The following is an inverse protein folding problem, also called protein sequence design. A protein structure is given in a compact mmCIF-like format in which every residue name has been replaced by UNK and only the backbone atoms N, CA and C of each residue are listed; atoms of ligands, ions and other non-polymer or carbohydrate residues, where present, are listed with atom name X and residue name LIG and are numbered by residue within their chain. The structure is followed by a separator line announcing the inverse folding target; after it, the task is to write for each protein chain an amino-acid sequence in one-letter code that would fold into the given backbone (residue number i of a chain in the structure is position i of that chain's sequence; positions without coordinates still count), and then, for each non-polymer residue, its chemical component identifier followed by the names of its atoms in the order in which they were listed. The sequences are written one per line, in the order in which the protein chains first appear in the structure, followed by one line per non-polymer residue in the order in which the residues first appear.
data_IF_907937100088
#
_entry.id   IF_907937100088
#
_cell.length_a   1.000
_cell.length_b   1.000
_cell.length_c   1.000
_cell.angle_alpha   90.00
_cell.angle_beta   90.00
_cell.angle_gamma   90.00
#
_symmetry.space_group_name_H-M   'P 1'
#
loop_
_entity.id
_entity.type
_entity.pdbx_description
1 polymer ?
#
# COMPACT_ATOMS: atom_id res chain seq x y z
N UNK A 1 11.47 6.55 -33.06
CA UNK A 1 12.25 5.42 -32.22
C UNK A 1 12.82 6.19 -30.80
N UNK A 2 12.48 5.65 -29.48
CA UNK A 2 13.74 5.99 -28.58
C UNK A 2 13.29 6.94 -27.81
N UNK A 3 12.60 7.29 -26.92
CA UNK A 3 12.22 7.51 -25.38
C UNK A 3 11.56 6.88 -24.29
N UNK A 4 11.38 5.77 -24.04
CA UNK A 4 10.88 4.96 -23.18
C UNK A 4 11.83 4.18 -21.67
N UNK A 5 12.95 4.30 -22.17
CA UNK A 5 13.71 3.45 -21.07
C UNK A 5 14.47 4.03 -19.90
N UNK A 6 14.79 5.67 -20.10
CA UNK A 6 15.59 6.53 -19.11
C UNK A 6 13.83 7.06 -17.56
N UNK A 7 12.99 6.56 -18.01
CA UNK A 7 12.07 6.35 -16.84
C UNK A 7 11.61 5.23 -15.79
N UNK A 8 11.98 3.73 -16.45
CA UNK A 8 11.85 2.73 -15.66
C UNK A 8 13.29 2.64 -15.18
N UNK A 9 15.34 3.08 -15.41
CA UNK A 9 15.47 3.10 -14.62
C UNK A 9 15.78 3.82 -13.34
N UNK A 10 15.08 5.24 -13.21
CA UNK A 10 15.61 5.99 -12.31
C UNK A 10 14.54 5.36 -10.73
N UNK A 11 13.45 4.67 -10.95
CA UNK A 11 12.75 3.80 -9.86
C UNK A 11 13.73 2.79 -9.53
N UNK A 12 14.86 2.16 -9.83
CA UNK A 12 15.54 1.48 -9.42
C UNK A 12 17.12 1.66 -9.46
N UNK A 13 17.27 3.25 -8.87
CA UNK A 13 18.66 3.78 -8.71
C UNK A 13 18.33 4.45 -7.37
N UNK A 14 17.16 4.31 -7.13
CA UNK A 14 16.65 4.79 -5.53
C UNK A 14 16.66 3.54 -4.39
N UNK A 15 16.97 2.12 -4.79
CA UNK A 15 17.24 0.88 -4.19
C UNK A 15 18.77 0.93 -3.88
N UNK A 16 19.85 1.45 -4.32
CA UNK A 16 21.53 1.50 -4.45
C UNK A 16 22.27 2.19 -4.02
N UNK A 17 21.70 3.45 -3.80
CA UNK A 17 22.69 4.42 -2.93
C UNK A 17 23.19 4.21 -1.26
N UNK A 18 23.83 3.81 -1.70
CA UNK A 18 24.94 3.54 -0.71
C UNK A 18 25.05 3.77 0.60
N UNK A 19 25.47 2.48 1.42
CA UNK A 19 25.98 2.50 2.32
C UNK A 19 27.61 2.52 1.98
N UNK A 20 28.10 3.75 1.76
CA UNK A 20 29.11 4.42 2.30
C UNK A 20 29.38 4.53 3.81
N UNK A 21 30.04 3.31 4.27
CA UNK A 21 30.59 3.73 5.94
C UNK A 21 31.48 4.84 5.37
N UNK A 22 31.53 5.42 5.85
CA UNK A 22 32.43 6.84 5.76
C UNK A 22 32.80 6.41 7.44
N UNK A 23 34.51 6.00 7.47
CA UNK A 23 34.87 5.33 8.40
C UNK A 23 35.15 6.12 9.30
N UNK A 24 34.57 6.32 10.01
CA UNK A 24 34.50 7.43 11.04
C UNK A 24 36.33 6.90 12.00
N UNK A 25 37.05 7.92 12.29
CA UNK A 25 38.33 7.89 13.06
C UNK A 25 37.99 6.98 14.56
N UNK A 26 38.36 5.97 15.31
CA UNK A 26 38.00 5.44 16.24
C UNK A 26 39.42 6.04 17.33
N UNK A 27 39.21 6.10 18.25
CA UNK A 27 40.18 6.28 19.42
C UNK A 27 39.84 4.78 20.72
N UNK A 28 40.77 4.24 20.19
CA UNK A 28 41.12 2.72 20.81
C UNK A 28 42.00 3.08 22.26
N UNK A 29 41.71 2.85 23.28
CA UNK A 29 41.97 2.42 24.68
C UNK A 29 42.65 1.07 24.60
N UNK A 30 43.70 0.76 24.82
CA UNK A 30 44.44 -0.65 25.49
C UNK A 30 44.59 -1.12 26.70
N UNK A 31 44.09 -2.41 27.17
CA UNK A 31 44.32 -2.02 28.42
C UNK A 31 45.58 -2.28 28.82
N UNK A 32 46.73 -2.06 28.39
CA UNK A 32 48.27 -1.71 28.48
C UNK A 32 48.49 -0.39 28.47
N UNK A 33 47.51 0.83 28.50
CA UNK A 33 47.89 2.20 28.34
C UNK A 33 48.33 2.54 27.37
N UNK A 34 48.29 2.03 26.10
CA UNK A 34 48.48 2.85 24.52
C UNK A 34 46.82 3.40 24.36
N UNK A 35 47.01 4.31 23.30
CA UNK A 35 46.31 4.75 22.65
C UNK A 35 46.52 4.84 20.90
N UNK A 36 45.66 4.43 20.22
CA UNK A 36 45.50 3.76 18.74
C UNK A 36 44.02 4.81 18.22
N UNK A 37 44.72 5.29 17.05
CA UNK A 37 43.39 6.47 16.28
C UNK A 37 43.86 5.63 14.75
N UNK A 38 42.58 5.15 14.86
CA UNK A 38 42.21 4.82 13.12
C UNK A 38 40.52 3.92 12.63
N UNK A 39 40.88 3.73 11.56
CA UNK A 39 39.72 3.45 10.93
C UNK A 39 39.21 1.85 11.25
N UNK A 40 38.31 1.32 11.22
CA UNK A 40 38.01 0.51 11.50
C UNK A 40 37.79 -1.12 10.39
N UNK A 41 38.37 -1.27 9.66
CA UNK A 41 37.75 -1.85 8.43
C UNK A 41 37.69 -2.80 8.66
N UNK A 42 38.05 -4.15 9.98
CA UNK A 42 36.86 -4.84 9.67
C UNK A 42 37.00 -5.50 11.70
N UNK A 43 35.83 -6.07 11.63
CA UNK A 43 35.50 -6.55 12.90
C UNK A 43 34.92 -8.29 12.63
N UNK A 44 35.32 -9.01 13.59
CA UNK A 44 35.05 -10.73 14.21
C UNK A 44 34.57 -10.41 15.48
N UNK A 45 34.10 -11.66 16.04
CA UNK A 45 34.17 -11.57 17.42
C UNK A 45 35.00 -11.66 18.20
N UNK A 46 36.43 -11.72 18.07
CA UNK A 46 37.53 -11.82 18.79
C UNK A 46 38.33 -10.90 18.71
N UNK A 47 38.23 -10.23 17.28
CA UNK A 47 39.41 -9.16 16.93
C UNK A 47 39.11 -8.52 15.96
N UNK A 48 39.66 -7.05 15.63
CA UNK A 48 39.60 -5.88 15.19
C UNK A 48 40.92 -5.62 14.90
N UNK A 49 40.34 -5.14 12.99
CA UNK A 49 41.78 -4.65 12.67
C UNK A 49 41.28 -2.98 12.12
N UNK A 50 42.43 -2.34 12.24
CA UNK A 50 42.59 -1.03 12.30
C UNK A 50 43.40 -0.79 11.21
N UNK A 51 42.78 0.52 10.73
CA UNK A 51 43.89 1.34 9.74
C UNK A 51 44.78 2.30 10.75
N UNK A 52 45.49 2.43 11.02
CA UNK A 52 45.84 3.96 11.77
C UNK A 52 46.87 4.92 10.79
N UNK A 53 46.54 6.00 10.92
CA UNK A 53 47.01 7.33 9.99
C UNK A 53 47.65 7.15 9.24
N UNK A 54 49.34 6.20 9.93
CA UNK A 54 50.39 6.02 9.24
C UNK A 54 50.22 4.44 8.05
N UNK A 55 48.47 4.13 7.50
CA UNK A 55 48.20 3.76 6.48
C UNK A 55 48.63 2.30 6.64
N UNK A 56 49.27 2.01 8.18
CA UNK A 56 49.69 0.71 8.31
C UNK A 56 48.01 -0.04 9.13
N UNK A 57 47.80 -1.52 8.62
CA UNK A 57 46.80 -2.24 8.67
C UNK A 57 47.17 -2.84 10.51
N UNK A 58 46.75 -2.47 11.51
CA UNK A 58 47.03 -3.54 12.87
C UNK A 58 46.05 -4.61 13.09
N UNK A 59 45.98 -5.54 13.59
CA UNK A 59 44.80 -6.66 14.33
C UNK A 59 45.09 -6.52 16.19
N UNK A 60 44.36 -6.18 16.33
CA UNK A 60 43.79 -5.95 17.59
C UNK A 60 42.82 -7.30 18.47
N UNK A 61 43.20 -8.11 19.15
CA UNK A 61 42.30 -8.58 20.33
C UNK A 61 41.02 -8.14 20.78
N UNK A 62 39.93 -8.45 20.87
CA UNK A 62 38.86 -7.60 21.89
C UNK A 62 39.33 -7.65 22.98
N UNK A 63 39.75 -8.82 23.87
CA UNK A 63 40.23 -8.85 25.20
C UNK A 63 41.34 -7.84 25.42
N UNK A 64 41.89 -7.06 24.70
CA UNK A 64 43.58 -6.35 25.01
C UNK A 64 42.91 -5.10 25.27
N UNK A 65 41.31 -4.56 24.24
CA UNK A 65 40.93 -3.43 24.48
C UNK A 65 40.38 -3.28 25.75
N UNK A 66 40.49 -1.58 26.40
CA UNK A 66 39.73 -1.50 27.69
C UNK A 66 38.48 -0.56 26.93
N UNK A 67 38.35 0.71 26.21
CA UNK A 67 37.30 0.86 25.74
C UNK A 67 37.37 1.76 24.12
N UNK A 68 36.41 1.71 23.82
CA UNK A 68 36.68 2.64 21.96
C UNK A 68 35.80 3.92 22.00
N UNK A 69 36.23 4.89 21.66
CA UNK A 69 35.63 6.48 21.60
C UNK A 69 35.81 6.88 20.57
N UNK A 70 34.43 7.64 20.22
CA UNK A 70 34.14 8.41 19.12
C UNK A 70 34.83 9.60 19.18
N UNK A 71 35.23 10.22 20.37
CA UNK A 71 35.61 11.48 20.63
C UNK A 71 37.06 11.68 20.27
N UNK A 72 37.76 13.01 19.77
CA UNK A 72 38.58 13.01 19.92
C UNK A 72 39.91 13.29 21.50
N UNK A 73 40.75 12.87 21.55
CA UNK A 73 40.67 12.05 22.72
C UNK A 73 41.82 14.02 23.12
N UNK A 74 41.68 14.61 24.80
CA UNK A 74 41.72 15.92 25.25
C UNK A 74 43.26 15.87 25.82
N UNK A 75 44.12 16.65 25.23
CA UNK A 75 45.13 17.14 25.24
C UNK A 75 45.91 16.66 26.91
N UNK A 76 44.95 16.27 28.12
CA UNK A 76 45.15 15.91 28.99
C UNK A 76 45.61 14.32 29.44
N UNK A 77 44.56 13.78 28.21
CA UNK A 77 44.81 12.43 28.16
C UNK A 77 45.99 11.87 27.84
N UNK A 78 46.60 12.33 26.54
CA UNK A 78 47.58 11.94 26.58
C UNK A 78 49.05 12.19 27.39
N UNK A 79 48.81 13.28 27.91
CA UNK A 79 50.20 13.66 29.04
C UNK A 79 50.25 12.26 29.88
N UNK A 80 48.63 11.90 30.95
CA UNK A 80 49.00 10.72 31.65
C UNK A 80 49.16 9.42 31.34
N UNK A 81 49.30 9.32 30.04
CA UNK A 81 49.66 7.98 29.16
C UNK A 81 51.23 7.96 28.72
N UNK A 82 52.13 8.87 28.93
CA UNK A 82 53.05 9.14 28.91
C UNK A 82 53.95 8.96 30.23
N UNK A 83 53.19 9.65 31.50
CA UNK A 83 53.30 9.37 32.66
C UNK A 83 53.69 8.36 33.43
N UNK A 84 52.68 7.20 32.98
CA UNK A 84 52.42 5.95 33.28
C UNK A 84 52.93 4.84 32.98
N UNK A 85 54.14 5.21 31.33
CA UNK A 85 55.05 3.93 30.98
C UNK A 85 56.38 5.10 31.41
N UNK A 86 56.59 5.98 32.10
CA UNK A 86 57.59 5.92 33.07
C UNK A 86 58.07 5.45 34.37
N UNK A 87 56.76 5.12 34.85
CA UNK A 87 56.65 4.28 36.58
C UNK A 87 56.29 2.97 37.01
N UNK A 88 57.28 2.18 35.57
CA UNK A 88 56.17 0.58 35.78
C UNK A 88 57.76 0.14 35.92
N UNK A 89 58.96 0.30 36.87
CA UNK A 89 60.02 -0.44 37.40
C UNK A 89 60.28 -0.63 38.74
N UNK A 90 59.59 -1.53 39.75
CA UNK A 90 59.68 -1.80 40.79
C UNK A 90 58.35 -2.50 41.45
N UNK A 91 58.33 -3.61 41.90
CA UNK A 91 57.33 -4.73 42.57
C UNK A 91 57.17 -4.22 43.80
N UNK A 92 56.43 -5.34 44.97
CA UNK A 92 55.97 -6.04 45.03
C UNK A 92 54.43 -6.20 45.94
N UNK A 93 53.89 -7.52 45.20
CA UNK A 93 52.00 -7.53 45.78
C UNK A 93 51.97 -7.26 47.42
N UNK A 94 50.47 -7.02 48.11
CA UNK A 94 49.88 -8.36 48.71
C UNK A 94 48.03 -8.36 48.07
N UNK A 95 47.78 -8.68 48.80
CA UNK A 95 46.91 -10.29 48.84
C UNK A 95 45.50 -10.24 48.76
N UNK A 96 44.89 -11.35 47.99
CA UNK A 96 43.85 -11.61 47.70
C UNK A 96 42.65 -11.66 48.71
N UNK A 97 41.53 -11.20 48.03
CA UNK A 97 40.27 -11.04 49.36
C UNK A 97 39.00 -11.24 47.98
N UNK A 98 38.71 -12.36 48.34
CA UNK A 98 37.78 -12.79 47.38
C UNK A 98 36.11 -11.99 47.97
N UNK A 99 35.69 -11.42 46.97
CA UNK A 99 33.88 -11.43 47.09
C UNK A 99 33.13 -12.26 46.65
N UNK A 100 32.20 -12.79 47.30
CA UNK A 100 31.47 -13.86 46.98
C UNK A 100 30.66 -13.46 45.74
N UNK A 101 30.26 -14.01 45.09
CA UNK A 101 29.12 -13.99 43.36
C UNK A 101 28.11 -13.65 44.40
N UNK A 102 27.31 -12.32 44.60
CA UNK A 102 26.10 -11.94 44.56
C UNK A 102 25.48 -12.51 43.22
N UNK A 103 24.73 -13.36 42.74
CA UNK A 103 23.95 -13.37 41.51
C UNK A 103 23.24 -12.24 41.08
N UNK A 104 23.33 -11.65 40.17
CA UNK A 104 22.81 -10.31 39.64
C UNK A 104 21.14 -10.77 39.61
N UNK A 105 20.73 -9.95 40.36
CA UNK A 105 18.78 -10.00 40.02
C UNK A 105 18.80 -10.37 38.55
N UNK A 106 18.23 -11.59 38.20
CA UNK A 106 17.26 -12.03 36.72
C UNK A 106 16.83 -10.87 36.44
N UNK A 107 17.09 -10.44 35.76
CA UNK A 107 16.27 -9.00 34.31
C UNK A 107 15.50 -10.17 33.93
N UNK A 108 14.24 -9.59 34.30
CA UNK A 108 13.56 -10.93 33.17
C UNK A 108 13.81 -10.27 31.84
N UNK A 109 14.35 -10.77 31.03
CA UNK A 109 15.06 -10.43 29.83
C UNK A 109 13.41 -10.59 28.67
N UNK A 110 12.70 -10.05 28.66
CA UNK A 110 11.41 -9.49 27.78
C UNK A 110 12.02 -9.97 26.76
N UNK A 111 12.04 -11.27 26.23
CA UNK A 111 12.68 -11.89 24.86
C UNK A 111 11.79 -11.44 23.68
N UNK A 112 12.27 -10.64 22.84
CA UNK A 112 11.23 -10.35 21.70
C UNK A 112 11.67 -11.78 20.29
N UNK A 113 12.91 -11.69 20.83
CA UNK A 113 13.02 -13.22 19.62
C UNK A 113 11.81 -14.57 19.67
N UNK A 114 11.61 -14.34 18.13
CA UNK A 114 10.95 -15.56 18.25
C UNK A 114 11.43 -16.89 17.35
N UNK A 115 11.59 -17.81 17.34
CA UNK A 115 11.62 -18.57 16.77
C UNK A 115 10.89 -19.14 15.67
N UNK A 116 11.14 -18.66 14.53
CA UNK A 116 9.88 -18.74 13.21
C UNK A 116 9.57 -19.84 12.69
N UNK A 117 10.77 -20.90 13.04
CA UNK A 117 10.25 -22.06 12.45
C UNK A 117 9.04 -23.04 13.42
N UNK A 118 9.22 -22.35 15.23
CA UNK A 118 8.60 -23.40 15.92
C UNK A 118 6.90 -22.34 16.39
N UNK A 119 6.71 -21.72 15.89
CA UNK A 119 5.83 -20.67 15.88
C UNK A 119 4.30 -21.21 16.17
N UNK A 120 3.38 -20.73 17.28
CA UNK A 120 2.13 -21.23 17.14
C UNK A 120 1.47 -20.24 18.07
N UNK A 121 0.90 -19.14 17.47
CA UNK A 121 0.53 -18.22 17.56
C UNK A 121 -0.70 -17.80 16.69
N UNK A 122 -1.89 -16.72 17.58
CA UNK A 122 -2.86 -16.02 17.05
C UNK A 122 -2.62 -14.84 17.14
N UNK A 123 -2.66 -13.78 15.63
CA UNK A 123 -2.04 -12.43 15.80
C UNK A 123 -3.75 -11.58 15.28
N UNK A 124 -3.86 -10.85 16.43
CA UNK A 124 -4.83 -10.13 15.83
C UNK A 124 -4.61 -8.35 15.51
N UNK A 125 -4.91 -8.03 14.48
CA UNK A 125 -4.85 -6.20 14.18
C UNK A 125 -6.15 -5.63 13.89
N UNK A 126 -5.97 -4.62 13.79
CA UNK A 126 -7.10 -3.23 13.59
C UNK A 126 -6.65 -1.88 13.55
N UNK A 127 -7.17 -1.46 12.66
CA UNK A 127 -6.37 -0.31 12.46
C UNK A 127 -7.73 0.97 11.87
N UNK A 128 -7.21 2.08 11.72
CA UNK A 128 -7.64 3.59 11.02
C UNK A 128 -7.17 3.97 10.65
N UNK A 129 -7.64 4.83 9.14
CA UNK A 129 -7.00 5.92 8.53
C UNK A 129 -7.59 6.36 7.43
N UNK A 130 -7.06 6.89 6.56
CA UNK A 130 -7.85 7.97 5.45
C UNK A 130 -7.19 7.05 3.96
N UNK A 131 -8.11 7.16 3.37
CA UNK A 131 -7.54 6.25 2.00
C UNK A 131 -8.69 6.86 0.77
N UNK A 132 -8.25 6.53 -0.33
CA UNK A 132 -10.28 6.75 -1.56
C UNK A 132 -9.86 5.49 -1.90
N UNK A 133 -11.05 5.06 -2.84
CA UNK A 133 -11.31 4.32 -3.42
C UNK A 133 -11.50 4.93 -4.77
N UNK A 134 -11.69 4.18 -5.85
CA UNK A 134 -11.29 5.70 -7.50
C UNK A 134 -11.60 4.19 -7.73
N UNK A 135 -13.40 3.85 -8.15
CA UNK A 135 -13.84 3.59 -9.08
C UNK A 135 -13.33 3.88 -10.25
N UNK A 136 -13.96 3.36 -12.02
CA UNK A 136 -13.53 3.47 -13.08
C UNK A 136 -15.02 3.46 -13.76
N UNK A 137 -15.90 3.19 -12.96
CA UNK A 137 -16.97 2.82 -13.34
C UNK A 137 -17.94 4.32 -14.37
N UNK A 138 -18.09 5.01 -13.90
CA UNK A 138 -18.62 6.45 -14.46
C UNK A 138 -17.91 6.56 -15.35
N UNK A 139 -16.40 7.03 -15.31
CA UNK A 139 -15.62 7.09 -16.99
C UNK A 139 -15.74 6.57 -17.58
N UNK A 140 -15.40 5.08 -17.55
CA UNK A 140 -15.66 3.97 -18.22
C UNK A 140 -16.77 4.37 -19.25
N UNK A 141 -18.57 4.29 -18.60
CA UNK A 141 -19.47 4.87 -19.15
C UNK A 141 -19.57 6.06 -20.17
N UNK A 142 -18.77 6.96 -19.93
CA UNK A 142 -18.63 8.05 -20.21
C UNK A 142 -17.58 8.11 -21.70
N UNK A 143 -16.56 7.37 -21.43
CA UNK A 143 -15.48 7.01 -22.70
C UNK A 143 -16.29 6.14 -23.92
N UNK A 144 -17.09 5.29 -23.49
CA UNK A 144 -17.72 4.32 -24.03
C UNK A 144 -18.75 4.76 -24.78
N UNK A 145 -19.27 5.79 -24.23
CA UNK A 145 -20.34 7.35 -24.95
C UNK A 145 -19.80 8.04 -26.02
N UNK A 146 -18.59 8.09 -25.29
CA UNK A 146 -17.58 9.27 -26.09
C UNK A 146 -17.06 8.34 -27.67
N UNK A 147 -16.61 7.51 -27.43
CA UNK A 147 -16.46 6.58 -29.04
C UNK A 147 -17.33 6.64 -29.22
N UNK A 148 -18.65 5.94 -29.26
CA UNK A 148 -19.73 5.39 -29.90
C UNK A 148 -19.96 6.86 -30.78
N UNK A 149 -20.25 8.20 -29.75
CA UNK A 149 -20.57 9.66 -30.81
C UNK A 149 -18.87 9.70 -31.69
N UNK A 150 -18.35 9.75 -31.56
CA UNK A 150 -17.37 10.10 -32.55
C UNK A 150 -17.13 8.58 -34.01
N UNK A 151 -18.06 7.96 -33.31
CA UNK A 151 -17.74 6.48 -34.36
C UNK A 151 -19.17 7.05 -35.06
N UNK A 152 -20.05 7.35 -34.58
CA UNK A 152 -21.56 8.01 -34.82
C UNK A 152 -21.51 9.33 -35.77
N UNK A 153 -20.57 10.17 -35.88
CA UNK A 153 -20.30 11.52 -35.93
C UNK A 153 -20.76 12.59 -35.17
N UNK A 154 -21.21 12.13 -34.24
CA UNK A 154 -21.77 12.76 -33.08
C UNK A 154 -21.31 13.51 -31.73
N UNK A 155 -21.38 15.00 -31.47
CA UNK A 155 -20.00 15.54 -30.72
C UNK A 155 -20.24 14.79 -29.03
N UNK A 156 -18.81 15.05 -28.72
CA UNK A 156 -18.31 14.13 -27.62
C UNK A 156 -18.42 15.24 -26.12
N UNK A 157 -18.82 14.23 -25.24
CA UNK A 157 -19.00 15.11 -24.02
C UNK A 157 -17.18 15.07 -23.94
N UNK A 158 -17.39 16.21 -23.02
CA UNK A 158 -16.01 17.03 -22.74
C UNK A 158 -15.91 16.55 -21.60
N UNK A 159 -14.73 15.44 -20.59
CA UNK A 159 -14.73 15.29 -19.13
C UNK A 159 -13.37 16.03 -18.45
N UNK A 160 -14.12 16.64 -17.31
CA UNK A 160 -13.12 17.32 -16.24
C UNK A 160 -12.49 16.00 -16.34
N UNK A 161 -10.80 16.53 -15.29
CA UNK A 161 -10.17 15.51 -14.61
C UNK A 161 -10.74 15.35 -13.42
N UNK A 162 -11.34 14.33 -13.29
CA UNK A 162 -12.17 13.84 -11.85
C UNK A 162 -11.22 14.36 -10.67
N UNK A 163 -11.99 15.02 -9.42
CA UNK A 163 -11.17 15.21 -8.25
C UNK A 163 -12.12 14.40 -7.27
N UNK A 164 -10.50 14.07 -6.13
CA UNK A 164 -10.91 12.95 -5.50
C UNK A 164 -10.53 13.39 -3.84
N UNK A 165 -11.80 13.16 -3.02
CA UNK A 165 -11.43 13.55 -1.49
C UNK A 165 -11.00 11.70 -0.51
N UNK A 166 -10.60 11.89 -0.08
CA UNK A 166 -9.96 11.09 0.80
C UNK A 166 -10.48 11.11 2.16
N UNK A 167 -11.80 9.37 2.62
CA UNK A 167 -12.36 9.70 3.27
C UNK A 167 -11.77 8.48 4.32
N UNK A 168 -12.31 8.11 5.54
CA UNK A 168 -12.29 6.66 6.52
C UNK A 168 -11.53 5.47 5.80
N UNK A 169 -10.33 5.18 6.36
CA UNK A 169 -10.40 3.81 6.13
C UNK A 169 -10.48 2.54 7.60
N UNK A 170 -10.37 1.58 6.98
CA UNK A 170 -10.42 1.08 8.80
C UNK A 170 -9.55 -0.52 7.59
N UNK A 171 -8.79 -1.45 8.65
CA UNK A 171 -7.98 -2.34 7.99
C UNK A 171 -8.07 -3.28 9.21
N UNK A 172 -8.73 -4.58 9.52
CA UNK A 172 -8.24 -5.35 10.15
C UNK A 172 -8.08 -7.07 9.82
N UNK A 173 -7.66 -7.93 10.68
CA UNK A 173 -7.28 -9.16 10.63
C UNK A 173 -6.76 -9.89 11.45
N UNK A 174 -6.48 -11.32 11.39
CA UNK A 174 -6.06 -12.17 12.15
C UNK A 174 -5.12 -13.27 10.89
N UNK A 175 -4.02 -13.82 11.97
CA UNK A 175 -3.26 -14.24 11.43
C UNK A 175 -2.78 -15.62 12.32
N UNK A 176 -3.41 -16.98 11.93
CA UNK A 176 -2.90 -17.78 12.82
C UNK A 176 -1.29 -18.40 12.18
N UNK A 177 -0.38 -18.91 12.52
CA UNK A 177 0.55 -19.70 12.64
C UNK A 177 0.67 -20.71 13.39
N UNK A 178 0.98 -21.99 12.62
CA UNK A 178 1.81 -23.13 13.15
C UNK A 178 3.22 -23.38 12.28
N UNK A 179 3.23 -23.71 12.99
CA UNK A 179 5.13 -23.97 12.43
C UNK A 179 6.13 -23.10 11.38
N UNK A 180 5.57 -23.42 9.96
CA UNK A 180 6.05 -22.70 9.16
C UNK A 180 4.44 -22.68 8.10
N UNK A 181 3.54 -22.82 8.50
CA UNK A 181 2.63 -22.46 8.13
C UNK A 181 1.93 -21.54 8.60
N UNK A 182 1.02 -20.53 7.83
CA UNK A 182 0.30 -19.73 8.52
C UNK A 182 -1.38 -19.43 7.83
N UNK A 183 -2.28 -19.13 8.42
CA UNK A 183 -3.51 -19.05 7.87
C UNK A 183 -4.04 -17.42 7.70
N UNK A 184 -4.36 -16.37 6.92
CA UNK A 184 -4.64 -15.43 6.90
C UNK A 184 -6.14 -14.96 7.14
N UNK A 185 -6.75 -14.21 7.49
CA UNK A 185 -7.90 -13.34 7.16
C UNK A 185 -8.00 -11.86 7.31
N UNK A 186 -8.28 -11.21 6.16
CA UNK A 186 -8.50 -9.95 6.47
C UNK A 186 -9.22 -8.83 5.99
N UNK A 187 -9.45 -7.86 6.49
CA UNK A 187 -10.99 -7.41 5.82
C UNK A 187 -10.42 -5.61 5.58
N UNK A 188 -10.60 -4.59 4.91
CA UNK A 188 -10.56 -3.03 4.84
C UNK A 188 -11.92 -2.77 3.79
N UNK A 189 -12.18 -1.50 4.64
CA UNK A 189 -12.62 -0.51 4.55
C UNK A 189 -12.23 0.73 3.75
N UNK A 190 -12.76 1.42 2.32
CA UNK A 190 -12.35 2.59 2.13
C UNK A 190 -13.49 3.31 2.13
N UNK A 191 -13.91 5.00 2.52
CA UNK A 191 -14.30 6.01 1.79
C UNK A 191 -13.88 6.61 1.21
N UNK A 192 -14.28 7.72 -0.09
CA UNK A 192 -14.43 8.70 -0.72
C UNK A 192 -15.31 9.33 -1.50
N UNK A 193 -14.89 10.75 -1.75
CA UNK A 193 -16.00 11.33 -2.42
C UNK A 193 -15.23 11.56 -4.05
N UNK A 194 -15.58 11.11 -5.20
CA UNK A 194 -15.27 11.83 -6.19
C UNK A 194 -16.49 13.20 -6.97
N UNK A 195 -15.75 13.87 -7.59
CA UNK A 195 -16.29 15.09 -8.18
C UNK A 195 -15.74 15.13 -9.85
N UNK A 196 -16.94 14.93 -10.44
CA UNK A 196 -17.47 14.87 -11.68
C UNK A 196 -18.17 15.86 -12.40
N UNK A 197 -17.05 16.90 -13.42
CA UNK A 197 -17.91 18.08 -14.05
C UNK A 197 -17.51 17.54 -15.98
N UNK A 198 -18.77 17.69 -16.61
CA UNK A 198 -18.53 17.11 -18.21
C UNK A 198 -19.30 18.25 -18.15
N UNK A 199 -19.06 18.92 -20.24
CA UNK A 199 -19.55 19.67 -20.92
C UNK A 199 -19.77 18.71 -22.33
N UNK A 200 -21.05 18.75 -22.29
CA UNK A 200 -21.63 18.00 -23.83
C UNK A 200 -21.88 19.20 -24.68
N UNK A 201 -21.04 19.82 -25.96
CA UNK A 201 -21.36 20.34 -26.97
C UNK A 201 -23.14 19.44 -28.02
N UNK A 202 -24.22 20.32 -27.58
CA UNK A 202 -25.52 19.20 -28.45
C UNK A 202 -25.19 19.88 -29.97
N UNK A 203 -24.80 21.13 -30.34
CA UNK A 203 -24.92 21.68 -31.95
C UNK A 203 -24.23 23.02 -31.25
N UNK A 204 -23.43 23.56 -32.11
CA UNK A 204 -22.93 25.10 -32.56
C UNK A 204 -23.76 26.26 -31.31
N UNK A 205 -24.74 26.17 -31.12
CA UNK A 205 -25.52 27.29 -30.45
C UNK A 205 -26.15 26.15 -28.63
N UNK A 206 -25.79 24.95 -28.69
CA UNK A 206 -26.05 24.55 -27.43
C UNK A 206 -25.44 23.37 -26.68
N UNK A 207 -25.50 23.88 -25.40
CA UNK A 207 -24.11 23.09 -24.40
C UNK A 207 -25.14 22.23 -23.10
N UNK A 208 -24.45 21.47 -22.37
CA UNK A 208 -25.10 20.84 -21.79
C UNK A 208 -24.06 20.28 -20.35
N UNK A 209 -24.07 21.08 -19.05
CA UNK A 209 -22.99 20.96 -18.33
C UNK A 209 -23.85 19.98 -17.09
N UNK A 210 -22.98 19.41 -16.19
CA UNK A 210 -23.47 18.08 -15.79
C UNK A 210 -21.84 18.08 -14.29
N UNK A 211 -22.58 17.98 -13.32
CA UNK A 211 -22.05 18.48 -12.02
C UNK A 211 -22.44 17.67 -10.61
N UNK A 212 -21.34 16.74 -10.53
CA UNK A 212 -21.56 15.67 -9.60
C UNK A 212 -20.66 15.44 -8.43
N UNK A 213 -21.45 14.99 -7.13
CA UNK A 213 -19.91 14.94 -6.62
C UNK A 213 -20.79 13.62 -5.29
N UNK A 214 -20.40 12.44 -5.55
CA UNK A 214 -20.32 11.21 -5.53
C UNK A 214 -19.91 10.29 -4.32
N UNK A 215 -20.36 9.98 -3.12
CA UNK A 215 -19.46 8.71 -2.25
C UNK A 215 -19.41 7.65 -2.64
N UNK A 216 -18.07 7.08 -2.68
CA UNK A 216 -17.62 5.66 -2.87
C UNK A 216 -16.81 5.32 -1.55
N UNK A 217 -17.68 3.87 -2.09
CA UNK A 217 -17.38 2.61 -0.68
C UNK A 217 -16.40 1.37 -1.41
N UNK A 218 -15.77 1.32 -1.26
CA UNK A 218 -15.42 0.02 -1.18
C UNK A 218 -14.77 -0.85 -0.11
N UNK A 219 -15.47 -2.39 0.26
CA UNK A 219 -15.23 -3.11 1.41
C UNK A 219 -14.45 -3.91 0.28
N UNK A 220 -13.28 -4.65 1.33
CA UNK A 220 -12.23 -5.96 0.79
C UNK A 220 -12.33 -7.20 1.89
N UNK A 221 -12.50 -8.34 1.40
CA UNK A 221 -12.11 -9.54 1.93
C UNK A 221 -10.89 -10.27 1.60
N UNK A 222 -9.93 -10.63 2.08
CA UNK A 222 -8.83 -11.74 1.83
C UNK A 222 -8.72 -12.85 2.78
N UNK A 223 -8.63 -14.01 2.01
CA UNK A 223 -8.21 -15.12 2.76
C UNK A 223 -6.69 -15.41 1.86
N UNK A 224 -5.91 -16.25 2.96
CA UNK A 224 -4.39 -16.63 2.35
C UNK A 224 -3.97 -17.45 3.31
N UNK A 225 -2.91 -18.07 2.54
CA UNK A 225 -2.52 -19.52 3.44
C UNK A 225 -0.96 -18.81 2.56
N UNK A 226 -0.50 -19.05 3.53
CA UNK A 226 1.22 -18.67 3.29
C UNK A 226 2.37 -19.90 4.30
N UNK A 227 3.23 -20.30 2.95
CA UNK A 227 4.44 -21.14 3.98
C UNK A 227 5.39 -20.28 4.27
N UNK A 228 6.34 -20.57 5.23
CA UNK A 228 7.77 -19.91 5.33
C UNK A 228 8.58 -20.76 4.72
N UNK A 229 9.35 -20.33 3.78
CA UNK A 229 9.77 -20.82 2.83
C UNK A 229 11.73 -20.49 3.03
N UNK A 230 11.78 -19.34 3.38
CA UNK A 230 13.17 -18.76 3.96
C UNK A 230 12.46 -17.76 5.56
N UNK A 231 13.88 -18.32 6.48
CA UNK A 231 13.77 -17.31 7.52
C UNK A 231 15.69 -17.45 8.37
N UNK A 232 15.85 -16.27 8.63
CA UNK A 232 16.89 -15.69 9.39
C UNK A 232 16.45 -14.72 10.40
N UNK A 233 17.91 -14.38 11.38
CA UNK A 233 17.11 -13.34 12.48
C UNK A 233 16.78 -11.91 11.92
N UNK A 234 17.21 -11.69 10.45
CA UNK A 234 16.85 -10.03 9.76
C UNK A 234 15.47 -10.26 8.79
N UNK A 235 15.10 -11.70 8.64
CA UNK A 235 14.36 -11.75 7.08
C UNK A 235 13.43 -12.89 7.10
N UNK A 236 12.05 -12.82 6.93
CA UNK A 236 11.07 -13.89 6.79
C UNK A 236 10.87 -13.55 4.88
N UNK A 237 10.92 -15.16 4.50
CA UNK A 237 9.81 -14.71 3.14
C UNK A 237 8.60 -15.84 3.27
N UNK A 238 7.52 -15.58 2.57
CA UNK A 238 6.35 -16.34 3.01
C UNK A 238 5.73 -16.41 1.47
N UNK A 239 5.98 -17.58 0.28
CA UNK A 239 5.07 -17.09 -0.66
C UNK A 239 3.86 -17.99 -0.31
N UNK A 240 2.94 -17.17 -0.74
CA UNK A 240 1.09 -17.48 -0.53
C UNK A 240 0.31 -17.64 -1.77
N UNK A 241 -0.78 -18.52 -1.35
CA UNK A 241 -1.77 -18.52 -2.02
C UNK A 241 -3.40 -17.76 -1.21
N UNK A 242 -4.16 -17.11 -2.32
CA UNK A 242 -4.84 -16.72 -1.14
C UNK A 242 -6.13 -16.61 -2.09
N UNK A 243 -7.37 -15.57 -1.60
CA UNK A 243 -8.67 -15.22 -2.46
C UNK A 243 -8.92 -14.11 -2.01
N UNK A 244 -9.72 -13.25 -2.83
CA UNK A 244 -9.81 -12.08 -2.60
C UNK A 244 -11.57 -12.08 -2.72
N UNK A 245 -12.18 -11.07 -2.39
CA UNK A 245 -13.38 -10.44 -2.55
C UNK A 245 -13.77 -8.93 -2.47
N UNK A 246 -13.98 -8.40 -3.45
CA UNK A 246 -14.33 -6.67 -3.17
C UNK A 246 -15.83 -6.46 -3.02
N UNK A 247 -16.43 -5.62 -2.69
CA UNK A 247 -17.15 -4.91 -2.78
C UNK A 247 -17.40 -3.58 -3.32
N UNK A 248 -17.68 -3.16 -4.43
CA UNK A 248 -17.75 -1.34 -4.58
C UNK A 248 -18.74 -1.02 -4.52
N UNK A 249 -19.34 0.02 -4.03
CA UNK A 249 -20.90 1.13 -4.27
C UNK A 249 -20.88 2.23 -4.12
N UNK A 250 -21.30 2.87 -5.17
CA UNK A 250 -21.05 4.55 -5.62
C UNK A 250 -22.58 4.62 -5.10
N UNK A 251 -22.71 5.83 -4.77
CA UNK A 251 -24.65 6.47 -4.61
C UNK A 251 -24.59 7.35 -4.59
N UNK A 252 -25.04 8.14 -5.65
CA UNK A 252 -24.99 9.60 -6.31
C UNK A 252 -26.31 9.74 -6.28
N UNK A 253 -26.54 10.69 -5.65
CA UNK A 253 -28.51 11.40 -4.88
C UNK A 253 -28.51 12.90 -5.79
N UNK A 254 -27.40 13.59 -6.18
CA UNK A 254 -27.07 14.78 -6.54
C UNK A 254 -26.56 15.23 -7.60
N UNK A 255 -26.29 14.28 -8.48
CA UNK A 255 -25.95 15.33 -10.01
C UNK A 255 -26.72 16.29 -10.40
N UNK A 256 -25.92 17.37 -10.71
CA UNK A 256 -27.10 18.58 -11.35
C UNK A 256 -26.84 18.15 -13.11
N UNK A 257 -28.09 18.59 -13.90
CA UNK A 257 -27.68 18.70 -15.23
C UNK A 257 -28.37 20.27 -15.39
N UNK A 258 -27.67 20.84 -16.35
CA UNK A 258 -27.90 22.08 -17.32
C UNK A 258 -27.61 22.37 -18.89
N UNK A 259 -28.80 22.71 -19.29
CA UNK A 259 -28.80 22.51 -20.93
C UNK A 259 -28.73 24.14 -21.19
N UNK A 260 -28.00 24.47 -21.81
CA UNK A 260 -28.63 25.81 -22.65
C UNK A 260 -28.21 26.26 -24.05
N UNK A 261 -28.61 26.86 -24.39
CA UNK A 261 -29.03 27.53 -25.98
C UNK A 261 -28.54 28.69 -26.18
N UNK A 262 -28.57 29.35 -27.22
CA UNK A 262 -28.57 31.18 -27.89
C UNK A 262 -29.68 31.78 -26.86
N UNK A 263 -30.60 30.73 -26.28
CA UNK A 263 -31.81 31.63 -25.28
C UNK A 263 -31.55 31.62 -24.38
N UNK A 264 -30.64 30.97 -23.51
CA UNK A 264 -30.30 30.64 -22.06
C UNK A 264 -30.75 29.62 -21.82
N UNK A 265 -30.48 29.13 -20.32
CA UNK A 265 -31.10 27.64 -19.81
C UNK A 265 -32.48 27.59 -20.17
N UNK A 266 -32.50 25.82 -21.24
CA UNK A 266 -34.22 25.91 -21.34
C UNK A 266 -34.44 24.51 -21.05
N UNK A 267 -33.35 23.83 -20.41
CA UNK A 267 -33.37 22.50 -19.59
C UNK A 267 -32.55 22.22 -18.28
N UNK A 268 -33.38 22.07 -17.34
CA UNK A 268 -32.54 21.47 -16.16
C UNK A 268 -32.46 20.00 -15.35
N UNK A 269 -31.76 19.23 -14.52
CA UNK A 269 -32.71 18.12 -14.32
C UNK A 269 -31.68 17.48 -13.07
N UNK A 270 -32.47 16.87 -12.77
CA UNK A 270 -31.18 15.44 -11.71
C UNK A 270 -30.91 14.11 -12.01
N UNK A 271 -29.93 13.73 -11.99
CA UNK A 271 -29.27 12.51 -12.09
C UNK A 271 -28.95 11.93 -10.68
N UNK A 272 -29.49 10.67 -10.66
CA UNK A 272 -29.44 9.63 -9.29
C UNK A 272 -28.45 8.66 -9.81
N UNK A 273 -27.42 7.94 -9.56
CA UNK A 273 -26.48 7.04 -10.25
C UNK A 273 -26.69 6.37 -9.23
N UNK A 274 -26.25 4.78 -9.63
CA UNK A 274 -26.16 3.57 -7.92
C UNK A 274 -25.50 2.65 -9.08
N UNK A 275 -23.61 2.39 -8.89
CA UNK A 275 -23.19 1.54 -9.18
C UNK A 275 -22.91 0.63 -7.93
N UNK A 276 -23.13 -0.97 -8.09
CA UNK A 276 -22.79 -1.32 -7.40
C UNK A 276 -21.82 -2.48 -8.37
N UNK A 277 -20.39 -3.32 -7.71
CA UNK A 277 -19.79 -3.52 -7.96
C UNK A 277 -19.52 -5.28 -7.11
N UNK A 278 -19.25 -6.04 -7.56
CA UNK A 278 -18.49 -7.56 -6.74
C UNK A 278 -17.76 -8.08 -7.39
N UNK A 279 -16.52 -8.14 -7.37
CA UNK A 279 -15.49 -8.66 -8.15
C UNK A 279 -14.72 -9.88 -6.94
N UNK A 280 -14.44 -11.17 -7.41
CA UNK A 280 -13.79 -11.77 -6.44
C UNK A 280 -12.57 -13.16 -6.95
N UNK A 281 -12.00 -13.54 -6.87
CA UNK A 281 -11.27 -14.78 -7.73
C UNK A 281 -9.38 -14.91 -6.72
N UNK A 282 -8.97 -15.91 -7.00
CA UNK A 282 -7.59 -16.38 -6.31
C UNK A 282 -6.49 -15.28 -6.81
N UNK A 283 -6.04 -15.49 -5.64
CA UNK A 283 -4.56 -14.62 -6.08
C UNK A 283 -2.93 -15.32 -5.47
N UNK A 284 -1.99 -14.82 -5.96
CA UNK A 284 -0.49 -16.02 -5.95
C UNK A 284 0.10 -13.89 -5.21
N UNK A 285 0.54 -14.56 -4.50
CA UNK A 285 1.65 -13.77 -3.91
C UNK A 285 2.85 -13.77 -2.91
N UNK A 286 3.53 -13.28 -2.02
CA UNK A 286 4.93 -13.25 -1.37
C UNK A 286 4.76 -11.94 -0.48
N UNK A 287 4.80 -12.88 0.94
CA UNK A 287 5.25 -11.94 1.88
C UNK A 287 6.44 -11.95 2.25
N UNK A 288 6.88 -10.68 3.06
CA UNK A 288 8.19 -10.72 3.41
C UNK A 288 8.06 -10.26 4.77
N UNK A 289 8.90 -10.52 5.54
CA UNK A 289 9.28 -9.01 7.06
C UNK A 289 10.70 -9.31 7.11
N UNK A 290 11.00 -7.73 7.26
CA UNK A 290 12.25 -7.71 7.16
C UNK A 290 12.32 -7.04 8.92
N UNK A 291 13.40 -7.30 9.93
CA UNK A 291 13.42 -7.36 11.15
C UNK A 291 14.64 -6.36 11.25
N UNK A 292 14.79 -5.22 12.38
CA UNK A 292 15.59 -4.04 12.79
C UNK A 292 15.72 -4.01 13.70
N UNK A 293 16.55 -4.78 14.73
CA UNK A 293 16.76 -4.84 16.37
C UNK A 293 15.94 -5.58 16.12
N UNK A 294 15.19 -5.62 17.69
CA UNK A 294 14.75 -5.98 18.76
C UNK A 294 13.08 -6.23 18.73
N UNK A 295 12.91 -4.90 18.18
CA UNK A 295 11.31 -4.07 18.21
C UNK A 295 10.64 -3.72 16.72
N UNK A 296 11.62 -3.76 16.10
CA UNK A 296 11.29 -3.29 14.81
C UNK A 296 10.90 -4.29 13.76
N UNK A 297 9.90 -4.72 13.19
CA UNK A 297 9.38 -5.33 11.91
C UNK A 297 8.59 -3.85 10.63
N UNK A 298 9.49 -4.33 9.32
CA UNK A 298 8.93 -4.15 8.69
C UNK A 298 8.37 -5.21 7.45
N UNK A 299 6.80 -5.09 7.32
CA UNK A 299 5.88 -6.25 6.67
C UNK A 299 5.68 -6.06 5.68
N UNK A 300 6.28 -6.74 4.30
CA UNK A 300 5.61 -6.12 3.12
C UNK A 300 4.89 -7.21 2.17
N UNK A 301 3.81 -7.25 1.63
CA UNK A 301 2.83 -8.33 1.36
C UNK A 301 2.61 -8.00 -0.04
N UNK A 302 2.99 -8.91 -1.31
CA UNK A 302 2.81 -8.56 -2.94
C UNK A 302 1.90 -9.56 -2.91
N UNK A 303 0.40 -8.99 -3.96
CA UNK A 303 -0.38 -10.45 -4.73
C UNK A 303 -0.41 -9.85 -5.85
N UNK A 304 -0.30 -10.67 -6.77
CA UNK A 304 -1.52 -10.49 -7.96
C UNK A 304 -2.51 -11.32 -8.25
N UNK A 305 -3.45 -10.45 -8.60
CA UNK A 305 -4.91 -10.93 -8.32
C UNK A 305 -5.59 -11.09 -9.85
N UNK A 306 -6.32 -12.78 -9.77
CA UNK A 306 -7.12 -12.58 -11.08
C UNK A 306 -8.61 -12.77 -10.54
N UNK A 307 -9.14 -11.50 -10.99
CA UNK A 307 -10.70 -11.40 -10.46
C UNK A 307 -11.73 -11.66 -11.70
N UNK A 308 -13.16 -12.25 -11.25
CA UNK A 308 -13.88 -11.91 -11.77
C UNK A 308 -15.57 -11.29 -11.08
N UNK A 309 -16.23 -10.88 -11.78
CA UNK A 309 -17.52 -10.55 -11.42
C UNK A 309 -18.61 -9.54 -12.27
N UNK A 310 -19.23 -9.30 -11.24
CA UNK A 310 -20.43 -8.19 -11.98
C UNK A 310 -20.55 -6.95 -11.68
N UNK A 311 -21.12 -5.41 -12.03
CA UNK A 311 -21.12 -4.54 -11.67
C UNK A 311 -22.09 -4.19 -12.55
N UNK A 312 -23.63 -3.38 -11.63
CA UNK A 312 -24.93 -3.12 -11.85
C UNK A 312 -24.96 -1.48 -11.55
N UNK A 313 -25.01 -1.00 -13.01
CA UNK A 313 -25.49 0.30 -12.51
C UNK A 313 -26.98 0.78 -13.20
N UNK A 314 -27.64 1.77 -12.40
CA UNK A 314 -28.78 1.95 -12.88
C UNK A 314 -28.27 3.93 -12.42
N UNK A 315 -29.06 4.31 -13.85
CA UNK A 315 -28.91 5.72 -13.59
C UNK A 315 -30.61 6.49 -14.10
N UNK A 316 -31.19 6.71 -12.79
CA UNK A 316 -32.65 7.71 -13.10
C UNK A 316 -32.21 9.24 -13.29
N UNK A 317 -32.66 9.76 -14.37
CA UNK A 317 -32.83 11.16 -14.70
C UNK A 317 -34.19 11.99 -14.47
N UNK A 318 -34.36 12.56 -13.93
CA UNK A 318 -35.31 13.85 -13.71
C UNK A 318 -35.26 14.82 -14.65
N UNK A 319 -35.28 15.31 -15.81
CA UNK A 319 -35.40 16.67 -16.31
C UNK A 319 -36.72 17.37 -16.78
N UNK A 320 -36.37 18.73 -16.53
CA UNK A 320 -37.22 19.87 -16.43
C UNK A 320 -37.29 20.89 -17.78
N UNK A 321 -37.89 20.56 -18.67
CA UNK A 321 -37.62 21.73 -19.33
C UNK A 321 -38.10 22.66 -19.40
N UNK A 322 -37.98 23.51 -20.11
CA UNK A 322 -39.06 25.15 -20.18
C UNK A 322 -40.39 25.17 -20.39
N UNK A 323 -40.62 24.47 -21.33
CA UNK A 323 -41.80 24.86 -21.29
C UNK A 323 -42.74 23.65 -21.67
N UNK A 324 -42.70 22.46 -20.62
CA UNK A 324 -43.54 20.99 -20.41
C UNK A 324 -43.22 20.06 -19.18
N UNK A 325 -44.02 19.00 -18.89
CA UNK A 325 -43.97 18.44 -17.50
C UNK A 325 -42.62 17.54 -17.93
N UNK A 326 -42.39 17.67 -16.24
CA UNK A 326 -40.78 16.80 -16.30
C UNK A 326 -40.79 15.09 -16.55
N UNK A 327 -39.93 14.98 -17.21
CA UNK A 327 -39.38 13.62 -17.94
C UNK A 327 -38.95 12.91 -16.86
N UNK A 328 -39.04 11.84 -16.76
CA UNK A 328 -38.18 10.48 -16.00
C UNK A 328 -37.88 9.53 -16.93
N UNK A 329 -36.64 8.78 -16.61
CA UNK A 329 -35.96 8.21 -17.54
C UNK A 329 -34.93 7.01 -16.99
N UNK A 330 -35.19 5.94 -17.30
CA UNK A 330 -34.34 5.03 -16.42
C UNK A 330 -33.06 4.34 -17.50
N UNK A 331 -32.15 4.62 -17.03
CA UNK A 331 -30.76 3.38 -17.46
C UNK A 331 -30.67 2.57 -16.56
N UNK A 332 -30.55 1.13 -16.95
CA UNK A 332 -29.77 -0.03 -16.35
C UNK A 332 -29.06 -0.86 -16.92
N UNK A 333 -27.89 -0.69 -16.65
CA UNK A 333 -26.82 -1.60 -17.03
C UNK A 333 -26.06 -2.54 -16.33
N UNK A 334 -25.52 -3.60 -16.77
CA UNK A 334 -25.34 -5.13 -15.97
C UNK A 334 -23.79 -4.96 -16.83
N UNK A 335 -22.99 -5.61 -16.07
CA UNK A 335 -21.63 -5.63 -16.97
C UNK A 335 -21.05 -6.58 -15.93
N UNK A 336 -20.24 -7.79 -17.21
CA UNK A 336 -19.48 -8.46 -16.74
C UNK A 336 -18.05 -8.67 -17.20
N UNK A 337 -17.43 -8.88 -15.81
CA UNK A 337 -16.06 -8.46 -16.37
C UNK A 337 -14.84 -9.65 -15.52
N UNK A 338 -13.93 -9.70 -16.49
CA UNK A 338 -12.53 -9.91 -16.07
C UNK A 338 -11.24 -8.90 -15.95
N UNK A 339 -10.90 -9.47 -14.33
CA UNK A 339 -9.96 -8.46 -14.18
C UNK A 339 -8.69 -8.52 -13.68
N UNK A 340 -7.09 -8.47 -14.05
CA UNK A 340 -6.15 -8.60 -13.61
C UNK A 340 -5.10 -7.48 -12.49
N UNK A 341 -4.85 -7.77 -11.68
CA UNK A 341 -4.52 -6.66 -10.56
C UNK A 341 -3.70 -7.14 -9.88
N UNK A 342 -2.87 -6.16 -8.96
CA UNK A 342 -1.84 -6.29 -8.04
C UNK A 342 -2.45 -5.52 -6.59
N UNK A 343 -2.25 -5.94 -5.50
CA UNK A 343 -2.32 -5.79 -4.09
C UNK A 343 -1.16 -5.52 -3.41
N UNK A 344 -0.38 -4.02 -2.71
CA UNK A 344 0.52 -3.99 -2.33
C UNK A 344 0.44 -3.36 -1.06
N UNK A 345 0.73 -4.21 0.20
CA UNK A 345 0.66 -4.08 1.71
C UNK A 345 2.01 -3.55 2.30
N UNK A 346 2.23 -3.09 3.11
CA UNK A 346 3.36 -2.53 3.59
C UNK A 346 2.98 -2.03 4.92
N UNK A 347 3.65 -2.42 6.42
CA UNK A 347 3.28 -2.59 7.84
C UNK A 347 4.29 -2.06 8.42
N UNK A 348 4.82 -0.72 9.02
CA UNK A 348 5.47 -0.48 9.75
C UNK A 348 5.47 -0.88 11.16
N UNK A 349 5.50 -1.94 12.06
CA UNK A 349 5.21 -2.90 13.66
C UNK A 349 6.60 -2.30 14.16
N UNK A 350 5.94 -1.58 15.32
CA UNK A 350 6.71 -1.57 16.64
C UNK A 350 6.24 -2.38 17.42
N UNK A 351 6.90 -3.28 18.18
CA UNK A 351 6.47 -3.64 19.33
C UNK A 351 6.97 -2.75 20.70
N UNK A 352 6.05 -2.93 21.33
CA UNK A 352 5.88 -2.16 22.76
C UNK A 352 6.35 -3.54 23.83
N UNK A 353 5.76 -4.60 23.46
CA UNK A 353 5.67 -5.65 24.38
C UNK A 353 5.81 -6.79 23.51
N UNK A 354 6.26 -7.97 23.99
CA UNK A 354 6.10 -9.45 23.29
C UNK A 354 4.92 -9.63 22.49
N UNK A 355 3.78 -9.10 23.25
CA UNK A 355 2.19 -9.57 22.79
C UNK A 355 1.79 -8.27 22.01
N UNK A 356 2.33 -7.06 22.67
CA UNK A 356 1.21 -5.58 22.00
C UNK A 356 2.32 -4.81 20.97
N UNK A 357 1.88 -4.83 19.81
CA UNK A 357 2.78 -3.90 18.55
C UNK A 357 1.55 -2.32 18.21
N UNK A 358 2.41 -1.56 17.94
CA UNK A 358 1.91 -0.35 17.17
C UNK A 358 2.23 -0.60 15.66
N UNK A 359 1.15 -0.45 14.76
CA UNK A 359 1.55 -0.26 13.23
C UNK A 359 1.01 0.99 12.84
N UNK A 360 2.03 1.31 11.57
CA UNK A 360 1.44 2.37 10.72
C UNK A 360 1.56 1.62 9.52
N UNK A 361 0.35 1.73 8.32
CA UNK A 361 0.81 0.54 7.14
C UNK A 361 0.26 1.84 5.61
N UNK A 362 0.65 1.14 4.47
CA UNK A 362 -0.18 1.44 3.75
C UNK A 362 -0.47 -0.06 2.50
N UNK A 363 -1.82 0.55 2.26
CA UNK A 363 -2.49 -1.01 1.55
C UNK A 363 -2.80 0.06 -0.09
N UNK A 364 -2.47 -0.40 -1.10
CA UNK A 364 -2.44 -0.04 -2.35
C UNK A 364 -2.76 -1.41 -3.59
N UNK A 365 -4.04 -0.92 -3.69
CA UNK A 365 -5.05 -2.13 -4.73
C UNK A 365 -5.56 -1.06 -6.09
N UNK A 366 -5.04 -2.44 -7.11
CA UNK A 366 -5.06 -1.61 -8.54
C UNK A 366 -5.55 -2.96 -9.53
N UNK A 367 -6.37 -2.75 -9.77
CA UNK A 367 -6.95 -3.76 -11.45
C UNK A 367 -7.31 -2.93 -12.70
N UNK A 368 -6.92 -3.68 -13.44
CA UNK A 368 -7.48 -3.50 -14.75
C UNK A 368 -8.31 -4.60 -15.24
N UNK A 369 -9.60 -4.03 -15.51
CA UNK A 369 -10.98 -4.85 -16.19
C UNK A 369 -11.12 -4.71 -17.78
N UNK A 370 -11.13 -6.23 -18.02
CA UNK A 370 -11.83 -6.47 -19.58
C UNK A 370 -13.61 -6.77 -19.49
N UNK A 371 -14.05 -6.30 -20.11
CA UNK A 371 -15.54 -6.48 -20.31
C UNK A 371 -15.41 -7.57 -20.66
N UNK A 372 -16.56 -8.77 -20.34
CA UNK A 372 -16.72 -10.10 -20.93
C UNK A 372 -17.53 -10.00 -21.88
N UNK A 373 -19.08 -9.26 -21.20
CA UNK A 373 -20.38 -9.18 -21.25
C UNK A 373 -20.88 -7.83 -20.47
N UNK A 374 -21.54 -7.51 -21.39
CA UNK A 374 -22.90 -5.91 -21.15
C UNK A 374 -24.18 -6.35 -21.49
N UNK A 375 -25.06 -5.62 -20.95
CA UNK A 375 -26.46 -5.77 -21.56
C UNK A 375 -27.22 -4.01 -20.61
N UNK A 376 -27.98 -3.39 -21.60
CA UNK A 376 -28.13 -2.44 -21.31
C UNK A 376 -29.97 -2.90 -21.46
N UNK A 377 -30.51 -2.40 -20.36
CA UNK A 377 -31.67 -1.70 -20.53
C UNK A 377 -32.37 -0.05 -20.34
N UNK A 378 -33.16 0.63 -21.19
CA UNK A 378 -33.42 1.45 -21.24
C UNK A 378 -35.51 1.96 -21.39
N UNK A 379 -35.53 2.56 -20.15
CA UNK A 379 -36.98 2.89 -20.05
C UNK A 379 -37.29 4.25 -20.42
N UNK A 380 -38.40 4.97 -20.73
CA UNK A 380 -38.70 6.58 -20.18
C UNK A 380 -40.16 6.03 -20.22
N UNK A 381 -40.69 7.14 -19.83
CA UNK A 381 -41.30 7.24 -19.53
C UNK A 381 -42.43 8.56 -20.77
N UNK A 382 -41.97 8.26 -21.83
CA UNK A 382 -42.51 9.14 -23.13
C UNK A 382 -42.79 8.07 -23.90
N UNK A 383 -43.69 7.86 -24.63
CA UNK A 383 -44.15 7.11 -25.84
C UNK A 383 -43.56 7.40 -27.04
N UNK A 384 -42.87 6.09 -26.67
CA UNK A 384 -41.70 6.45 -28.21
C UNK A 384 -42.65 5.79 -29.18
N UNK A 385 -43.27 6.53 -30.09
CA UNK A 385 -44.12 6.20 -31.09
C UNK A 385 -43.63 5.07 -32.04
N UNK A 386 -42.72 4.56 -31.78
CA UNK A 386 -41.73 3.39 -32.78
C UNK A 386 -41.19 2.47 -32.16
N UNK A 387 -41.23 1.45 -31.69
CA UNK A 387 -40.54 0.32 -31.07
C UNK A 387 -39.04 0.11 -32.09
N UNK A 388 -38.13 0.13 -31.60
CA UNK A 388 -36.38 0.10 -32.63
C UNK A 388 -36.98 -1.44 -33.14
N UNK A 389 -36.24 -1.29 -34.21
CA UNK A 389 -36.37 -2.89 -34.81
C UNK A 389 -35.64 -3.42 -34.35
N UNK A 390 -35.67 -4.78 -34.13
CA UNK A 390 -34.81 -6.02 -33.20
C UNK A 390 -33.15 -6.02 -34.29
N UNK A 391 -32.94 -5.60 -34.95
CA UNK A 391 -32.04 -5.64 -35.83
C UNK A 391 -31.02 -4.31 -35.29
N UNK A 392 -31.88 -3.26 -34.98
CA UNK A 392 -30.81 -1.97 -34.38
C UNK A 392 -30.86 -1.67 -33.12
N UNK A 393 -31.24 -3.17 -32.19
CA UNK A 393 -31.23 -3.32 -30.80
C UNK A 393 -30.43 -4.30 -30.62
N UNK A 394 -29.87 -5.45 -31.79
CA UNK A 394 -28.67 -6.15 -31.60
C UNK A 394 -27.68 -5.70 -31.91
N UNK A 395 -27.55 -4.65 -33.13
CA UNK A 395 -26.43 -3.60 -33.73
C UNK A 395 -25.84 -2.73 -33.27
N UNK A 396 -26.79 -2.49 -31.86
CA UNK A 396 -26.34 -1.46 -30.85
C UNK A 396 -25.28 -1.91 -29.60
N UNK A 397 -25.92 -2.85 -29.22
CA UNK A 397 -25.28 -3.79 -28.52
C UNK A 397 -23.92 -4.67 -29.05
N UNK A 398 -23.93 -5.52 -29.83
CA UNK A 398 -22.71 -5.65 -30.54
C UNK A 398 -22.07 -4.76 -30.77
N UNK A 399 -22.35 -3.43 -31.00
CA UNK A 399 -21.23 -2.45 -31.07
C UNK A 399 -20.79 -1.47 -29.58
N UNK A 400 -21.79 -1.72 -28.66
CA UNK A 400 -21.38 -1.55 -27.63
C UNK A 400 -20.31 -2.06 -27.03
N UNK A 401 -20.47 -3.72 -27.01
CA UNK A 401 -19.79 -4.75 -26.43
C UNK A 401 -18.47 -4.74 -26.85
N UNK A 402 -18.29 -3.98 -28.12
CA UNK A 402 -16.90 -4.22 -29.50
C UNK A 402 -16.53 -2.43 -28.65
N UNK A 403 -17.02 -1.21 -28.35
CA UNK A 403 -15.65 -0.49 -28.05
C UNK A 403 -16.14 -0.92 -26.61
N UNK A 404 -17.10 -1.19 -25.78
CA UNK A 404 -16.15 -1.68 -24.05
C UNK A 404 -15.43 -2.56 -24.13
N UNK A 405 -14.84 -3.65 -24.92
CA UNK A 405 -14.01 -4.34 -24.99
C UNK A 405 -12.66 -3.70 -25.30
N UNK A 406 -12.64 -2.24 -25.96
CA UNK A 406 -11.69 -1.58 -26.71
C UNK A 406 -11.08 -0.96 -25.68
N UNK A 407 -11.98 -0.60 -24.89
CA UNK A 407 -11.88 0.55 -23.43
C UNK A 407 -11.24 0.31 -22.24
N UNK A 408 -10.14 0.31 -21.90
CA UNK A 408 -9.32 0.05 -21.02
C UNK A 408 -10.16 0.83 -19.75
N UNK A 409 -10.20 -0.21 -18.66
CA UNK A 409 -10.73 0.39 -17.36
C UNK A 409 -9.99 0.27 -15.70
N UNK A 410 -9.55 0.87 -15.46
CA UNK A 410 -8.84 0.53 -14.13
C UNK A 410 -9.43 0.97 -12.73
N UNK A 411 -9.74 0.88 -11.32
CA UNK A 411 -9.84 0.78 -10.25
C UNK A 411 -9.03 0.88 -9.82
N UNK A 412 -8.49 1.76 -8.48
CA UNK A 412 -7.67 1.87 -7.73
C UNK A 412 -8.14 2.44 -6.01
N UNK A 413 -7.35 1.86 -5.22
CA UNK A 413 -8.03 1.90 -3.90
C UNK A 413 -6.27 2.15 -2.59
N UNK A 414 -6.35 3.18 -2.09
CA UNK A 414 -5.44 3.27 -1.30
C UNK A 414 -5.66 4.07 -0.29
N UNK A 415 -4.92 3.30 0.77
CA UNK A 415 -5.16 4.03 2.75
C UNK A 415 -3.71 4.14 3.20
N UNK A 416 -3.76 4.66 4.38
CA UNK A 416 -2.33 4.86 5.30
C UNK A 416 -3.33 4.79 6.48
N UNK A 417 -2.63 3.85 7.21
CA UNK A 417 -3.70 3.31 8.39
C UNK A 417 -2.93 3.56 9.19
N UNK A 418 -2.89 3.60 10.77
CA UNK A 418 -2.35 3.54 11.95
C UNK A 418 -3.68 2.06 12.68
N UNK A 419 -3.07 1.66 13.64
CA UNK A 419 -3.29 0.65 14.28
C UNK A 419 -2.31 -0.05 15.11
N UNK A 420 -2.91 -1.27 15.91
CA UNK A 420 -2.81 -2.08 17.04
C UNK A 420 -2.96 -3.33 16.98
N UNK A 421 -1.92 -4.32 17.19
CA UNK A 421 -1.63 -5.72 17.12
C UNK A 421 -1.23 -6.10 18.12
N UNK A 422 -2.10 -7.58 17.94
CA UNK A 422 -2.14 -8.60 19.25
C UNK A 422 -1.88 -9.75 18.85
N UNK A 423 -0.72 -10.14 20.01
CA UNK A 423 -0.47 -11.58 19.83
C UNK A 423 -0.34 -12.29 20.71
N UNK A 424 -1.35 -13.84 20.87
CA UNK A 424 -0.99 -14.70 21.25
C UNK A 424 -0.14 -15.66 21.66
N UNK A 425 0.85 -15.92 21.95
CA UNK A 425 1.99 -17.17 21.77
C UNK A 425 1.66 -18.54 22.61
N UNK A 426 1.17 -19.79 22.27
CA UNK A 426 0.45 -20.62 22.66
C UNK A 426 1.55 -21.66 23.47
N UNK A 427 2.80 -21.44 23.17
CA UNK A 427 3.79 -22.36 23.76
C UNK A 427 4.48 -21.03 24.80
N UNK A 428 4.17 -20.12 25.31
CA UNK A 428 3.96 -19.05 26.54
C UNK A 428 3.31 -19.15 27.58
N UNK A 429 2.77 -19.79 27.42
CA UNK A 429 1.55 -20.01 28.38
C UNK A 429 1.86 -21.00 29.50
#
# INVERSE_FOLDING_TARGET
MGFSFIKRTILLSFLLSSIAVFGEEQTIYLKNGQILRGEVIHQTATSIQIKITDGKIRQLNKIEIQRVSYKEPTTKELKDSEDKLKQKTQEPQPPIVEPSPQEPPKKNVTNFQLDQTKRHDLEIFGGIGYGYYKPDSETFLLRMQNTLNLLTASNPTITEKPSYKAGLSNHYGLTYTYRRLSGSFSGSNFRSDTTLNTLTINSANEFNTTNGTFPEKQTTIKADISYLAFTNSRFDLRPSVGYFQFWGNTDDTNTSLKAYSSSGLYLYGNYFFQVFEQMKGPSLGLKSTIRTGERIENRIELYYLSLKGNQDNTIHATVFPDSSSAFYGEVAQKSAWSAKGFQLSYKFVYRITPVFSLWAGISAYEWKYNLDQTSNEIRYAFDSSTPRAPGDALLNDLLQTAIGKGATSVSKSNSLDFGVMYRLDFLRQ
#
